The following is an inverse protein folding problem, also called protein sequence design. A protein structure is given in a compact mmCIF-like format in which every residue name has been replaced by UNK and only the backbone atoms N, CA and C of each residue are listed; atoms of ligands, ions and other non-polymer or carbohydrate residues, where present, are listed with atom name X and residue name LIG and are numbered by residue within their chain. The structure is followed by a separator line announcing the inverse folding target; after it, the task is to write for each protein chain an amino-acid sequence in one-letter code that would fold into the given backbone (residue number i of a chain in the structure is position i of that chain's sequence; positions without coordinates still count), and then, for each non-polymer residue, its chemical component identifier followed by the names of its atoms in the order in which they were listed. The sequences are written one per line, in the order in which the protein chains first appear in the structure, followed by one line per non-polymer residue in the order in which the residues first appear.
data_IF_590520295147
#
_entry.id   IF_590520295147
#
_cell.length_a   1.000
_cell.length_b   1.000
_cell.length_c   1.000
_cell.angle_alpha   90.00
_cell.angle_beta   90.00
_cell.angle_gamma   90.00
#
_symmetry.space_group_name_H-M   'P 1'
#
loop_
_entity.id
_entity.type
_entity.pdbx_description
1 polymer ?
#
# COMPACT_ATOMS: atom_id res chain seq x y z
N UNK A 1 -12.07 0.72 15.55
CA UNK A 1 -10.27 1.20 15.46
C UNK A 1 -9.93 0.68 13.82
N UNK A 2 -9.55 2.41 13.50
CA UNK A 2 -9.10 2.38 11.89
C UNK A 2 -7.67 1.39 11.86
N UNK A 3 -7.59 0.79 11.06
CA UNK A 3 -6.04 -0.30 10.75
C UNK A 3 -5.13 -0.01 9.89
N UNK A 4 -3.68 0.71 10.55
CA UNK A 4 -3.01 0.75 9.10
C UNK A 4 -2.45 -0.45 8.58
N UNK A 5 -1.99 -0.17 7.32
CA UNK A 5 -1.71 -1.47 6.64
C UNK A 5 -0.40 -0.79 5.95
N UNK A 6 1.02 -1.78 6.11
CA UNK A 6 2.04 -1.15 5.52
C UNK A 6 2.25 -2.32 3.97
N UNK A 7 2.43 -1.60 2.97
CA UNK A 7 2.61 -2.81 1.68
C UNK A 7 3.45 -1.88 0.69
N UNK A 8 4.20 -3.05 0.49
CA UNK A 8 5.50 -2.80 -0.39
C UNK A 8 5.58 -2.95 -1.32
N UNK A 9 6.06 -2.78 -2.65
CA UNK A 9 5.63 -2.63 -4.37
C UNK A 9 4.35 -2.47 -4.63
N UNK A 10 3.75 -1.38 -3.86
CA UNK A 10 2.05 -0.96 -3.88
C UNK A 10 2.45 -0.17 -4.90
N UNK A 11 3.38 0.13 -5.80
CA UNK A 11 2.89 1.19 -7.20
C UNK A 11 2.41 0.67 -8.13
N UNK A 12 2.52 -1.12 -8.31
CA UNK A 12 1.89 -1.72 -9.62
C UNK A 12 0.97 -3.07 -8.60
N UNK A 13 0.62 -3.82 -9.91
CA UNK A 13 0.17 -5.19 -10.15
C UNK A 13 -0.05 -5.87 -8.54
N UNK A 14 0.03 -6.51 -7.94
CA UNK A 14 -0.37 -7.59 -6.39
C UNK A 14 -0.54 -6.39 -5.55
N UNK A 15 0.54 -5.96 -5.14
CA UNK A 15 0.50 -4.96 -4.52
C UNK A 15 -0.19 -3.35 -4.71
N UNK A 16 -0.56 -2.69 -5.34
CA UNK A 16 -1.64 -2.01 -6.05
C UNK A 16 -3.02 -2.33 -5.61
N UNK A 17 -3.33 -3.93 -6.04
CA UNK A 17 -4.71 -4.27 -5.93
C UNK A 17 -4.70 -4.48 -4.43
N UNK A 18 -3.70 -4.85 -3.55
CA UNK A 18 -3.83 -5.32 -2.55
C UNK A 18 -4.23 -3.70 -1.67
N UNK A 19 -3.18 -3.01 -2.18
CA UNK A 19 -3.71 -1.18 -1.28
C UNK A 19 -4.89 -1.19 -1.82
N UNK A 20 -5.58 -0.91 -3.05
CA UNK A 20 -6.89 -0.74 -3.00
C UNK A 20 -7.93 -1.68 -2.03
N UNK A 21 -7.73 -2.82 -1.91
CA UNK A 21 -9.05 -3.91 -1.23
C UNK A 21 -8.63 -3.51 -0.21
N UNK A 22 -7.34 -2.95 0.42
CA UNK A 22 -7.72 -2.84 2.24
C UNK A 22 -8.27 -0.95 2.30
N UNK A 23 -8.03 -0.29 1.24
CA UNK A 23 -8.73 1.47 1.40
C UNK A 23 -9.61 0.83 1.26
N UNK A 24 -10.44 0.16 0.29
CA UNK A 24 -12.07 -0.08 0.53
C UNK A 24 -12.63 -0.33 2.09
N UNK A 25 -11.46 -1.32 2.47
CA UNK A 25 -12.38 -1.88 3.90
C UNK A 25 -11.74 -1.19 5.15
N UNK A 26 -11.47 0.40 4.85
CA UNK A 26 -11.28 1.80 5.70
C UNK A 26 -9.94 1.83 6.15
N UNK A 27 -9.17 1.13 5.86
CA UNK A 27 -7.46 1.14 6.27
C UNK A 27 -6.89 2.39 5.92
N UNK A 28 -6.24 2.82 6.74
CA UNK A 28 -5.06 3.33 6.53
C UNK A 28 -3.87 3.14 5.65
N UNK A 29 -3.18 3.37 4.58
CA UNK A 29 -2.51 2.80 3.82
C UNK A 29 -0.52 3.51 3.30
N UNK A 30 0.25 2.65 4.20
CA UNK A 30 1.68 3.18 3.68
C UNK A 30 2.27 2.39 2.48
N UNK A 31 2.39 3.27 1.60
CA UNK A 31 3.14 2.28 0.30
C UNK A 31 4.40 2.79 0.41
N UNK A 32 5.13 1.36 0.49
CA UNK A 32 6.57 1.78 0.61
C UNK A 32 7.00 1.44 -0.58
N UNK A 33 7.72 2.56 -1.67
CA UNK A 33 8.57 2.00 -2.40
C UNK A 33 10.07 2.35 -2.21
N UNK A 34 11.24 1.43 -3.16
CA UNK A 34 12.17 1.87 -3.17
C UNK A 34 12.56 3.00 -3.78
N UNK A 35 12.90 4.08 -3.33
CA UNK A 35 13.55 5.38 -4.36
C UNK A 35 14.78 5.16 -4.27
N UNK A 36 15.73 4.72 -5.35
CA UNK A 36 17.15 4.99 -6.21
C UNK A 36 17.08 6.26 -6.32
N UNK A 37 17.57 7.06 -5.33
CA UNK A 37 18.49 8.23 -5.76
C UNK A 37 19.17 8.04 -6.57
N UNK A 38 19.13 8.67 -7.88
CA UNK A 38 20.17 8.42 -8.83
C UNK A 38 21.51 9.76 -8.20
#
# INVERSE_FOLDING_TARGET
MKRTVVITGASSGIGAACAKAFAKKGSSIINLKYLKSL
#
